data_IF_884772172390
#
_entry.id   IF_884772172390
#
_cell.length_a   1.000
_cell.length_b   1.000
_cell.length_c   1.000
_cell.angle_alpha   90.00
_cell.angle_beta   90.00
_cell.angle_gamma   90.00
#
_symmetry.space_group_name_H-M   'P 1'
#
loop_
_entity.id
_entity.type
_entity.pdbx_description
1 polymer ?
#
# COMPACT_ATOMS: atom_id res chain seq x y z
N UNK A 1 -4.87 7.61 1.75
CA UNK A 1 -4.75 9.28 1.53
C UNK A 1 -3.29 9.21 0.98
N UNK A 2 -3.63 10.62 -0.08
CA UNK A 2 -2.01 10.51 -0.96
C UNK A 2 -1.46 12.13 -0.93
N UNK A 3 -0.14 11.98 -0.27
CA UNK A 3 0.29 13.26 0.20
C UNK A 3 0.58 14.57 -1.03
N UNK A 4 0.96 13.94 -2.06
CA UNK A 4 1.01 14.78 -3.71
C UNK A 4 1.13 13.70 -4.67
N UNK A 5 0.96 13.93 -5.78
CA UNK A 5 0.63 13.28 -7.03
C UNK A 5 1.64 13.32 -8.01
N UNK A 6 2.38 14.54 -7.66
CA UNK A 6 3.36 14.93 -8.86
C UNK A 6 4.77 15.46 -7.55
N UNK A 7 6.12 14.96 -7.94
CA UNK A 7 7.01 15.52 -7.54
C UNK A 7 8.18 15.98 -8.40
N UNK A 8 8.69 16.96 -7.63
CA UNK A 8 9.83 17.49 -8.57
C UNK A 8 11.00 16.48 -7.74
N UNK A 9 12.17 16.47 -8.52
CA UNK A 9 13.47 15.84 -8.50
C UNK A 9 14.03 15.89 -6.86
N UNK A 10 14.28 14.48 -6.34
CA UNK A 10 14.92 14.59 -4.75
C UNK A 10 13.64 15.17 -4.04
N UNK A 11 12.14 14.93 -4.20
CA UNK A 11 11.04 15.45 -3.23
C UNK A 11 10.67 13.76 -3.16
N UNK A 12 9.75 13.60 -1.79
CA UNK A 12 9.38 12.49 -1.82
C UNK A 12 7.97 12.65 -1.16
N UNK A 13 6.89 11.84 -1.12
CA UNK A 13 5.46 11.91 -0.65
C UNK A 13 5.55 10.93 -0.33
N UNK A 14 3.94 10.57 0.84
CA UNK A 14 3.94 9.35 1.81
C UNK A 14 2.50 9.08 1.22
N UNK A 15 2.80 8.00 0.89
CA UNK A 15 1.29 7.08 0.80
C UNK A 15 0.59 6.22 1.94
N UNK A 16 -0.43 6.87 2.72
CA UNK A 16 -1.54 6.12 4.01
C UNK A 16 -2.51 5.83 3.39
N UNK A 17 -2.42 4.55 3.60
CA UNK A 17 -3.85 3.06 3.15
C UNK A 17 -4.12 2.51 4.66
N UNK A 18 -5.26 3.52 5.07
CA UNK A 18 -6.05 3.17 6.19
C UNK A 18 -6.27 1.82 5.89
N UNK A 19 -5.89 0.70 6.54
CA UNK A 19 -7.00 -0.86 6.43
C UNK A 19 -8.09 -0.78 7.22
N UNK A 20 -9.29 -0.90 6.60
CA UNK A 20 -10.35 -0.84 7.25
C UNK A 20 -11.06 -2.32 7.20
N UNK A 21 -10.09 -3.04 8.47
CA UNK A 21 -10.76 -4.78 8.23
C UNK A 21 -12.42 -4.23 9.11
N UNK A 22 -13.27 -4.62 8.66
CA UNK A 22 -14.59 -4.92 8.62
C UNK A 22 -13.92 -6.10 9.95
N UNK A 23 -14.31 -6.46 11.13
CA UNK A 23 -14.48 -7.85 11.99
C UNK A 23 -15.47 -8.73 11.17
N UNK A 24 -14.99 -9.36 10.06
CA UNK A 24 -15.58 -10.59 9.74
C UNK A 24 -14.54 -11.54 10.00
N UNK A 25 -15.40 -12.78 10.54
CA UNK A 25 -15.43 -14.13 11.00
C UNK A 25 -14.32 -14.64 9.65
N UNK A 26 -12.89 -15.62 9.96
CA UNK A 26 -11.89 -15.88 8.97
C UNK A 26 -10.78 -14.80 9.10
N UNK A 27 -10.52 -13.64 9.90
CA UNK A 27 -9.38 -13.00 9.69
C UNK A 27 -8.09 -13.30 10.47
N UNK A 28 -8.18 -14.40 11.03
CA UNK A 28 -7.09 -15.24 11.73
C UNK A 28 -6.03 -15.62 11.02
N UNK A 29 -6.19 -15.76 9.43
CA UNK A 29 -5.06 -16.31 8.43
C UNK A 29 -4.34 -15.02 7.99
N UNK A 30 -3.01 -15.50 7.48
CA UNK A 30 -2.67 -14.81 6.74
C UNK A 30 -2.72 -13.88 5.55
N UNK A 31 -3.20 -12.65 5.71
CA UNK A 31 -3.15 -11.78 4.53
C UNK A 31 -2.29 -11.29 3.80
N UNK A 32 -2.43 -11.07 2.58
CA UNK A 32 -1.18 -11.01 1.64
C UNK A 32 -2.26 -9.16 0.85
N UNK A 33 -1.70 -8.29 0.97
CA UNK A 33 -2.15 -6.97 0.53
C UNK A 33 -1.07 -6.56 -0.50
N UNK A 34 -1.66 -6.16 -1.93
CA UNK A 34 -0.53 -5.56 -2.46
C UNK A 34 -1.31 -4.04 -3.42
N UNK A 35 -0.52 -3.21 -3.38
CA UNK A 35 -0.80 -1.64 -4.05
C UNK A 35 -0.05 -1.66 -5.18
N UNK A 36 -0.69 -1.35 -6.54
CA UNK A 36 0.17 -0.81 -7.42
C UNK A 36 0.13 0.72 -7.40
N UNK A 37 1.48 1.03 -7.36
CA UNK A 37 1.77 2.60 -7.79
C UNK A 37 1.91 2.80 -9.26
N UNK A 38 1.46 3.30 -10.06
CA UNK A 38 1.93 3.44 -11.46
C UNK A 38 2.02 5.34 -11.49
N UNK A 39 3.01 5.23 -12.48
CA UNK A 39 4.17 6.50 -12.46
C UNK A 39 4.04 6.95 -13.74
N UNK A 40 4.98 8.04 -14.16
CA UNK A 40 5.66 8.17 -15.88
C UNK A 40 7.30 8.32 -15.64
N UNK A 41 7.74 6.88 -14.73
CA UNK A 41 8.96 6.67 -14.57
C UNK A 41 8.96 5.52 -16.04
N UNK A 42 10.07 6.05 -17.26
CA UNK A 42 10.38 5.44 -18.19
C UNK A 42 10.77 4.21 -18.01
N UNK A 43 11.76 3.82 -16.87
CA UNK A 43 11.52 2.32 -16.17
C UNK A 43 11.44 1.41 -15.76
N UNK A 44 10.16 1.96 -14.76
CA UNK A 44 9.49 1.23 -13.72
C UNK A 44 8.08 2.31 -13.85
N UNK A 45 7.25 1.90 -14.47
CA UNK A 45 6.25 2.30 -14.78
C UNK A 45 4.82 2.16 -13.66
N UNK A 46 5.28 0.32 -12.93
CA UNK A 46 4.32 0.36 -12.12
C UNK A 46 5.15 -0.71 -11.47
N UNK A 47 5.14 0.08 -9.91
CA UNK A 47 5.58 -0.32 -9.06
C UNK A 47 4.33 -0.93 -8.20
N UNK A 48 4.50 -2.39 -7.17
CA UNK A 48 3.79 -2.76 -6.51
C UNK A 48 4.30 -3.27 -5.16
N UNK A 49 3.41 -2.41 -4.27
CA UNK A 49 3.93 -2.65 -2.76
C UNK A 49 3.13 -3.96 -2.33
N UNK A 50 4.07 -4.77 -1.75
CA UNK A 50 3.59 -5.78 -1.25
C UNK A 50 3.86 -5.90 0.46
N UNK A 51 2.94 -6.13 0.57
CA UNK A 51 2.87 -6.68 2.72
C UNK A 51 2.00 -7.69 3.03
N UNK A 52 2.21 -8.69 4.08
CA UNK A 52 1.93 -9.41 4.92
C UNK A 52 1.36 -8.67 6.32
N UNK A 53 0.10 -9.43 6.83
CA UNK A 53 0.13 -9.12 8.14
C UNK A 53 -1.36 -10.69 8.59
N UNK A 54 -1.24 -10.64 9.58
CA UNK A 54 -2.53 -11.52 10.22
C UNK A 54 -3.29 -10.61 11.26
N UNK A 55 -4.29 -10.55 10.90
CA UNK A 55 -4.75 -10.13 11.74
C UNK A 55 -5.70 -11.15 13.28
N UNK A 56 -4.67 -11.05 14.32
CA UNK A 56 -5.13 -11.99 15.39
C UNK A 56 -3.30 -11.55 16.04
N UNK A 57 -2.81 -10.93 17.33
CA UNK A 57 -1.95 -11.26 17.82
C UNK A 57 -1.68 -9.65 19.16
N UNK A 58 -2.35 -9.69 19.72
CA UNK A 58 -2.77 -9.39 21.38
C UNK A 58 -4.11 -8.87 21.92
#
# INVERSE_FOLDING_TARGET
>A
MVGATTLQPGQSTTLELPLFMGMHTGMGSLHVFAVDVRSNDPVEPVKTLRWRFTAGGR
#
